data_IF_204118763880
#
_entry.id   IF_204118763880
#
_cell.length_a   1.000
_cell.length_b   1.000
_cell.length_c   1.000
_cell.angle_alpha   90.00
_cell.angle_beta   90.00
_cell.angle_gamma   90.00
#
_symmetry.space_group_name_H-M   'P 1'
#
loop_
_entity.id
_entity.type
_entity.pdbx_description
1 polymer ?
#
# COMPACT_ATOMS: atom_id res chain seq x y z
N UNK A 1 6.57 21.04 -25.20
CA UNK A 1 6.24 20.28 -25.54
C UNK A 1 5.53 19.55 -24.43
N UNK A 2 4.02 18.50 -24.98
CA UNK A 2 3.12 18.32 -24.10
C UNK A 2 3.61 17.10 -23.33
N UNK A 3 3.60 17.70 -21.90
CA UNK A 3 4.30 16.47 -21.17
C UNK A 3 2.91 15.82 -20.69
N UNK A 4 2.87 14.68 -21.20
CA UNK A 4 1.49 13.92 -20.88
C UNK A 4 1.72 13.52 -19.44
N UNK A 5 0.74 13.87 -18.50
CA UNK A 5 1.03 13.24 -17.00
C UNK A 5 0.72 11.83 -17.40
N UNK A 6 1.18 11.00 -16.44
CA UNK A 6 0.43 10.01 -16.05
C UNK A 6 -0.27 9.55 -14.99
N UNK A 7 -0.26 10.22 -13.93
CA UNK A 7 -1.16 10.29 -12.75
C UNK A 7 -1.62 11.95 -12.09
N UNK A 8 -2.62 12.43 -12.34
CA UNK A 8 -2.53 13.69 -11.89
C UNK A 8 -2.50 13.92 -9.92
N UNK A 9 -1.79 14.83 -9.77
CA UNK A 9 -1.97 15.24 -8.18
C UNK A 9 -3.41 15.04 -7.41
N UNK A 10 -4.33 15.47 -8.31
CA UNK A 10 -5.69 15.44 -7.34
C UNK A 10 -5.57 13.88 -7.05
N UNK A 11 -5.22 12.82 -7.52
CA UNK A 11 -5.66 11.37 -7.38
C UNK A 11 -5.09 10.86 -6.31
N UNK A 12 -3.78 12.12 -5.31
CA UNK A 12 -2.92 11.17 -3.81
C UNK A 12 -4.10 10.59 -3.26
N UNK A 13 -3.71 10.06 -2.50
CA UNK A 13 -4.98 8.75 -1.79
C UNK A 13 -4.45 8.43 -0.36
N UNK A 14 -3.07 8.23 -0.59
CA UNK A 14 -2.63 7.60 0.79
C UNK A 14 -1.16 7.75 0.82
N UNK A 15 -0.58 7.64 2.51
CA UNK A 15 0.43 7.70 2.58
C UNK A 15 0.34 6.12 3.49
N UNK A 16 1.34 5.24 3.37
CA UNK A 16 1.42 3.69 4.05
C UNK A 16 2.48 3.61 4.86
N UNK A 17 2.09 3.53 6.19
CA UNK A 17 3.45 3.40 7.25
C UNK A 17 3.54 1.79 7.32
N UNK A 18 4.32 1.26 7.31
CA UNK A 18 4.80 -0.20 8.44
C UNK A 18 5.26 -0.05 9.45
N UNK A 19 4.68 -1.18 10.19
CA UNK A 19 4.39 -1.45 11.38
C UNK A 19 4.93 -2.31 12.20
N UNK A 20 5.79 -2.84 13.67
CA UNK A 20 6.12 -3.97 14.20
C UNK A 20 4.54 -4.33 14.69
N UNK A 21 3.83 -3.17 15.45
CA UNK A 21 2.63 -3.63 16.49
C UNK A 21 1.43 -3.01 15.83
N UNK A 22 0.76 -3.04 15.17
CA UNK A 22 -0.71 -2.26 15.07
C UNK A 22 -1.96 -1.64 15.91
N UNK A 23 -1.48 -2.55 16.76
CA UNK A 23 -2.57 -2.11 18.05
C UNK A 23 -1.74 -1.02 18.82
N UNK A 24 -0.42 -0.90 19.36
CA UNK A 24 0.53 -0.12 19.88
C UNK A 24 0.38 1.31 18.55
N UNK A 25 0.59 1.21 17.95
CA UNK A 25 0.57 2.18 16.43
C UNK A 25 -0.95 3.12 16.21
N UNK A 26 -1.83 2.24 16.60
CA UNK A 26 -3.39 2.32 16.26
C UNK A 26 -3.78 3.53 17.23
N UNK A 27 -3.01 3.35 19.04
CA UNK A 27 -3.56 4.62 19.81
C UNK A 27 -2.45 5.57 19.81
N UNK A 28 -1.31 5.42 19.30
CA UNK A 28 -0.27 6.74 19.26
C UNK A 28 -0.54 7.55 18.31
N UNK A 29 -1.04 7.50 17.13
CA UNK A 29 -1.70 8.01 16.07
C UNK A 29 -2.63 8.37 16.47
N UNK A 30 -4.04 7.64 16.95
CA UNK A 30 -5.12 8.09 17.58
C UNK A 30 -5.15 9.26 18.42
N UNK A 31 -4.15 9.15 19.76
CA UNK A 31 -3.66 10.25 20.53
C UNK A 31 -3.31 11.42 19.86
N UNK A 32 -2.45 11.48 19.03
CA UNK A 32 -1.86 12.24 18.29
C UNK A 32 -3.09 13.16 17.36
N UNK A 33 -3.99 12.65 16.76
CA UNK A 33 -4.99 13.34 16.36
C UNK A 33 -6.02 13.23 16.93
N UNK A 34 -6.57 13.13 18.28
CA UNK A 34 -7.74 13.28 19.03
C UNK A 34 -9.14 12.76 18.32
N UNK A 35 -8.71 11.64 17.87
CA UNK A 35 -9.41 11.17 17.37
C UNK A 35 -9.74 9.35 17.89
N UNK A 36 -10.86 8.71 17.43
CA UNK A 36 -11.55 7.12 18.01
C UNK A 36 -9.89 6.01 17.64
N UNK A 37 -10.03 5.05 18.14
CA UNK A 37 -8.80 3.84 17.51
C UNK A 37 -9.79 3.59 16.29
N UNK A 38 -9.00 3.11 15.20
CA UNK A 38 -9.54 2.85 14.17
C UNK A 38 -9.77 1.37 14.21
N UNK A 39 -10.65 0.39 13.58
CA UNK A 39 -10.90 -1.21 13.48
C UNK A 39 -9.44 -1.78 12.44
N UNK A 40 -8.95 -2.67 13.37
CA UNK A 40 -8.26 -3.52 12.56
C UNK A 40 -8.63 -4.63 11.37
N UNK A 41 -8.14 -4.18 10.35
CA UNK A 41 -8.60 -4.61 9.06
C UNK A 41 -7.83 -6.27 8.48
N UNK A 42 -8.23 -7.03 8.27
CA UNK A 42 -7.81 -8.27 7.05
C UNK A 42 -7.65 -7.94 5.75
N UNK A 43 -6.43 -8.04 5.15
CA UNK A 43 -5.99 -8.30 3.80
C UNK A 43 -7.01 -8.75 3.01
N UNK A 44 -7.80 -9.79 3.64
CA UNK A 44 -8.17 -11.36 3.06
C UNK A 44 -7.52 -12.30 2.82
N UNK A 45 -8.02 -13.53 2.14
CA UNK A 45 -7.77 -14.88 1.63
C UNK A 45 -6.54 -14.52 0.37
N UNK A 46 -5.91 -15.68 0.17
CA UNK A 46 -5.24 -15.73 -0.94
C UNK A 46 -5.94 -15.69 -2.66
N UNK A 47 -7.47 -16.51 -2.61
CA UNK A 47 -8.92 -16.98 -3.01
C UNK A 47 -9.00 -15.34 -3.84
N UNK A 48 -8.88 -14.46 -2.85
CA UNK A 48 -9.75 -13.29 -3.42
C UNK A 48 -8.19 -12.40 -4.22
N UNK A 49 -7.42 -12.48 -3.23
CA UNK A 49 -6.05 -11.38 -3.21
C UNK A 49 -5.43 -11.97 -4.16
N UNK A 50 -5.29 -12.81 -4.22
CA UNK A 50 -4.28 -13.83 -5.42
C UNK A 50 -2.89 -12.83 -5.94
N UNK A 51 -2.33 -12.21 -3.97
CA UNK A 51 -0.91 -11.66 -4.30
C UNK A 51 0.19 -12.16 -4.76
N UNK A 52 0.79 -11.25 -5.40
CA UNK A 52 1.57 -11.38 -6.09
C UNK A 52 3.19 -10.99 -5.37
N UNK A 53 4.64 -11.47 -5.13
CA UNK A 53 5.39 -10.57 -5.26
C UNK A 53 6.88 -10.66 -5.71
N UNK A 54 7.02 -10.03 -6.69
CA UNK A 54 7.91 -9.72 -7.80
C UNK A 54 7.95 -10.54 -8.90
N UNK A 55 6.53 -10.91 -9.34
CA UNK A 55 6.31 -11.81 -10.39
C UNK A 55 5.97 -13.10 -9.77
N UNK A 56 5.47 -13.69 -8.79
CA UNK A 56 5.51 -15.06 -8.32
C UNK A 56 4.35 -14.79 -6.90
N UNK A 57 3.45 -15.87 -7.24
CA UNK A 57 2.48 -15.97 -6.38
C UNK A 57 2.50 -16.45 -4.91
N UNK A 58 2.68 -15.12 -4.27
CA UNK A 58 2.56 -15.67 -2.58
C UNK A 58 1.32 -15.78 -1.81
N UNK A 59 0.97 -16.98 -1.64
CA UNK A 59 -0.18 -17.29 -0.92
C UNK A 59 -0.13 -17.18 0.25
N UNK A 60 0.86 -17.28 1.41
CA UNK A 60 1.03 -16.77 1.98
C UNK A 60 1.39 -15.88 3.05
N UNK A 61 1.48 -14.40 2.10
CA UNK A 61 1.94 -13.16 2.50
C UNK A 61 0.66 -12.50 2.63
N UNK A 62 0.89 -11.92 4.02
CA UNK A 62 -0.86 -11.07 4.65
C UNK A 62 -0.15 -9.94 5.26
N UNK A 63 -1.32 -9.04 5.48
CA UNK A 63 -1.08 -8.12 6.94
C UNK A 63 -2.50 -7.97 7.45
N UNK A 64 -2.17 -7.25 8.34
CA UNK A 64 -3.76 -6.38 9.09
C UNK A 64 -3.32 -4.88 8.83
N UNK A 65 -4.28 -4.10 8.80
CA UNK A 65 -4.52 -2.59 8.26
C UNK A 65 -5.13 -2.05 9.22
N UNK A 66 -5.15 -0.47 9.26
CA UNK A 66 -5.87 0.13 10.10
C UNK A 66 -5.66 1.66 9.30
N UNK A 67 -6.68 2.55 9.18
CA UNK A 67 -6.91 3.80 8.38
C UNK A 67 -7.39 4.79 9.22
N UNK A 68 -6.68 5.79 9.15
CA UNK A 68 -7.03 7.20 9.65
C UNK A 68 -7.58 7.91 8.09
N UNK A 69 -8.36 8.58 8.49
CA UNK A 69 -9.42 9.87 7.36
C UNK A 69 -8.55 11.22 7.56
N UNK A 70 -7.27 11.52 6.77
CA UNK A 70 -6.99 12.87 7.23
C UNK A 70 -7.03 14.28 6.12
N UNK A 71 -7.50 14.08 5.36
CA UNK A 71 -8.69 14.95 4.53
C UNK A 71 -9.62 14.24 3.61
N UNK A 72 -10.16 15.00 2.80
CA UNK A 72 -11.56 13.88 1.63
C UNK A 72 -10.71 13.44 0.87
N UNK A 73 -10.78 12.18 0.49
CA UNK A 73 -9.94 11.21 -0.04
C UNK A 73 -8.82 10.78 0.47
N UNK A 74 -8.08 11.47 1.20
CA UNK A 74 -6.92 11.11 1.82
C UNK A 74 -6.91 10.38 2.98
N UNK A 75 -6.02 8.93 2.70
CA UNK A 75 -5.64 8.37 4.32
C UNK A 75 -4.20 8.00 4.63
N UNK A 76 -4.42 7.96 6.11
CA UNK A 76 -3.17 7.17 6.66
C UNK A 76 -3.63 5.62 6.85
N UNK A 77 -2.42 5.43 6.37
CA UNK A 77 -2.45 3.57 6.45
C UNK A 77 -1.80 3.22 6.85
N UNK A 78 -2.17 2.17 8.13
CA UNK A 78 -1.03 1.30 8.76
C UNK A 78 -0.78 -0.06 8.37
N UNK A 79 0.22 -0.74 8.42
CA UNK A 79 -0.15 -1.80 7.89
C UNK A 79 0.97 -2.68 8.68
N UNK A 80 0.65 -3.71 9.29
CA UNK A 80 1.21 -4.69 9.95
C UNK A 80 1.43 -6.07 9.03
N UNK A 81 2.82 -6.38 8.34
CA UNK A 81 2.78 -7.62 7.68
C UNK A 81 2.85 -8.66 8.41
N UNK A 82 2.96 -9.85 8.45
CA UNK A 82 2.76 -11.45 8.77
C UNK A 82 5.04 -12.17 8.70
N UNK A 83 5.33 -12.93 8.83
CA UNK A 83 6.61 -13.33 8.76
C UNK A 83 6.82 -14.01 7.59
N UNK A 84 5.62 -14.00 6.54
CA UNK A 84 6.21 -14.44 5.04
C UNK A 84 6.50 -13.30 4.32
N UNK A 85 7.52 -13.67 3.34
CA UNK A 85 8.26 -12.70 2.61
C UNK A 85 6.84 -11.81 1.56
N UNK A 86 7.25 -10.36 1.67
CA UNK A 86 6.38 -9.59 1.32
C UNK A 86 7.28 -8.07 1.10
N UNK A 87 6.88 -7.30 0.07
CA UNK A 87 7.17 -6.14 -0.37
C UNK A 87 7.44 -5.33 1.69
N UNK A 88 6.07 -5.59 2.04
CA UNK A 88 5.86 -4.92 3.43
C UNK A 88 7.19 -5.47 4.09
N UNK A 89 7.10 -6.69 4.49
CA UNK A 89 8.20 -7.45 5.23
C UNK A 89 9.35 -6.89 4.99
N UNK A 90 9.79 -6.99 4.18
CA UNK A 90 11.13 -6.58 3.22
C UNK A 90 11.77 -5.15 4.09
N UNK A 91 10.93 -4.20 3.53
CA UNK A 91 11.06 -2.93 3.82
C UNK A 91 10.82 -3.02 5.84
N UNK A 92 10.50 -3.60 6.40
CA UNK A 92 10.37 -3.75 7.65
C UNK A 92 11.76 -4.21 7.92
N UNK A 93 11.91 -5.28 8.03
CA UNK A 93 13.14 -5.90 7.95
C UNK A 93 14.60 -5.15 7.98
N UNK A 94 14.39 -4.28 6.70
CA UNK A 94 16.24 -3.81 5.69
C UNK A 94 15.40 -2.09 6.58
N UNK A 95 14.33 -1.21 7.11
CA UNK A 95 14.39 0.16 7.14
C UNK A 95 13.79 0.39 8.94
N UNK A 96 13.40 -0.98 9.52
CA UNK A 96 12.06 -0.82 10.34
C UNK A 96 10.89 0.05 10.20
N UNK A 97 10.38 0.17 10.99
CA UNK A 97 9.14 1.15 10.89
C UNK A 97 9.35 2.55 10.26
N UNK A 98 8.24 2.85 9.34
CA UNK A 98 8.44 4.12 8.29
C UNK A 98 7.60 3.98 7.43
N UNK A 99 7.34 5.19 6.34
CA UNK A 99 6.60 5.39 5.41
C UNK A 99 7.48 4.42 4.22
N UNK A 100 6.30 3.91 4.10
CA UNK A 100 6.62 2.26 2.82
C UNK A 100 6.31 2.88 1.52
N UNK A 101 5.09 3.99 1.64
CA UNK A 101 4.58 4.39 0.23
C UNK A 101 3.92 5.60 0.04
N UNK A 102 3.12 6.11 -1.04
CA UNK A 102 2.23 6.96 -1.49
C UNK A 102 1.67 6.00 -2.52
N UNK A 103 0.09 6.75 -2.30
CA UNK A 103 -0.49 5.73 -2.98
C UNK A 103 -1.59 6.76 -3.95
N UNK A 104 -2.18 6.24 -5.09
CA UNK A 104 -3.00 7.11 -6.27
C UNK A 104 -3.99 6.74 -6.50
N UNK A 105 -5.21 6.77 -6.87
CA UNK A 105 -6.51 6.53 -7.13
C UNK A 105 -6.43 6.82 -8.78
N UNK A 106 -6.43 5.40 -9.01
CA UNK A 106 -6.21 5.48 -10.89
C UNK A 106 -7.07 4.43 -11.47
N UNK A 107 -8.10 4.54 -12.53
CA UNK A 107 -8.96 4.05 -13.30
C UNK A 107 -8.51 2.82 -13.65
N UNK A 108 -7.47 2.80 -14.30
CA UNK A 108 -6.72 1.85 -14.72
C UNK A 108 -5.39 1.28 -13.98
N UNK A 109 -5.29 0.54 -13.18
CA UNK A 109 -4.04 0.55 -12.23
C UNK A 109 -2.75 -0.26 -13.57
N UNK A 110 -3.11 -1.33 -13.83
CA UNK A 110 -2.10 -2.29 -14.65
C UNK A 110 -1.89 -1.10 -16.46
N UNK A 111 -2.52 -0.05 -16.62
CA UNK A 111 -2.45 0.98 -17.48
C UNK A 111 -1.12 1.74 -17.34
N UNK A 112 -1.54 2.23 -15.90
CA UNK A 112 -0.42 3.40 -14.91
C UNK A 112 0.56 2.82 -14.90
N UNK A 113 0.80 1.60 -14.03
CA UNK A 113 1.83 0.77 -13.73
C UNK A 113 2.45 0.71 -15.00
N UNK A 114 1.95 0.00 -16.11
CA UNK A 114 3.13 -0.31 -17.71
C UNK A 114 3.12 1.22 -17.59
N UNK A 115 2.89 2.26 -18.06
CA UNK A 115 3.45 3.80 -18.05
C UNK A 115 4.86 3.96 -17.70
N UNK A 116 4.52 3.92 -16.07
CA UNK A 116 5.62 4.13 -15.14
C UNK A 116 6.87 3.11 -15.62
N UNK A 117 6.45 1.90 -15.78
CA UNK A 117 7.90 1.35 -15.96
C UNK A 117 8.04 1.38 -17.56
N UNK A 118 7.74 2.12 -18.41
CA UNK A 118 8.33 2.60 -19.96
C UNK A 118 8.54 4.02 -19.73
N UNK A 119 8.37 4.69 -19.04
CA UNK A 119 8.41 6.24 -18.82
C UNK A 119 9.69 6.25 -17.80
N UNK A 120 9.49 6.06 -16.72
CA UNK A 120 10.42 6.19 -16.06
C UNK A 120 11.16 5.08 -15.07
N UNK A 121 10.94 3.76 -15.69
CA UNK A 121 11.74 2.91 -15.50
C UNK A 121 11.83 2.45 -14.25
N UNK A 122 10.41 2.64 -13.73
CA UNK A 122 9.76 1.78 -12.32
C UNK A 122 9.82 0.25 -12.22
N UNK A 123 10.37 -0.31 -11.27
CA UNK A 123 9.74 -1.63 -11.15
C UNK A 123 8.84 -2.49 -10.45
N UNK A 124 8.37 -2.83 -10.87
CA UNK A 124 7.78 -3.61 -10.34
C UNK A 124 7.71 -4.46 -9.09
N UNK A 125 7.24 -4.72 -8.08
CA UNK A 125 7.19 -5.20 -6.77
C UNK A 125 6.00 -6.21 -6.38
N UNK A 126 5.07 -5.80 -6.05
CA UNK A 126 4.39 -6.37 -5.35
C UNK A 126 2.43 -5.83 -6.16
N UNK A 127 1.92 -7.35 -6.41
CA UNK A 127 0.42 -6.10 -6.62
C UNK A 127 -0.72 -7.64 -6.08
N UNK A 128 -1.64 -6.98 -5.65
CA UNK A 128 -3.18 -8.14 -4.99
C UNK A 128 -4.39 -7.31 -5.27
N UNK A 129 -5.26 -8.34 -4.87
CA UNK A 129 -6.64 -7.55 -5.11
C UNK A 129 -7.15 -7.24 -3.73
N UNK A 130 -7.80 -6.55 -3.42
CA UNK A 130 -8.81 -5.92 -1.85
C UNK A 130 -9.41 -6.91 -1.63
N UNK A 131 -9.26 -7.19 -0.03
CA UNK A 131 -9.55 -8.32 0.18
C UNK A 131 -11.21 -8.46 -0.29
N UNK A 132 -11.98 -7.37 -0.16
CA UNK A 132 -13.26 -7.59 -0.70
C UNK A 132 -13.84 -7.22 -1.89
N UNK A 133 -12.54 -7.61 -3.04
CA UNK A 133 -13.04 -7.34 -4.62
C UNK A 133 -13.06 -6.38 -5.11
N UNK A 134 -13.22 -4.88 -4.86
CA UNK A 134 -13.53 -3.91 -5.12
C UNK A 134 -12.62 -3.52 -5.96
N UNK A 135 -11.26 -3.92 -5.72
CA UNK A 135 -9.98 -3.06 -7.04
C UNK A 135 -8.83 -3.65 -6.79
N UNK A 136 -7.78 -3.11 -6.98
CA UNK A 136 -6.64 -3.99 -7.06
C UNK A 136 -5.69 -2.75 -6.36
N UNK A 137 -4.43 -3.44 -5.62
CA UNK A 137 -3.31 -2.27 -5.40
C UNK A 137 -1.89 -2.88 -6.56
N UNK A 138 -1.15 -2.09 -6.72
CA UNK A 138 0.40 -1.83 -7.30
C UNK A 138 1.32 -1.79 -6.45
N UNK A 139 2.18 -2.23 -6.25
CA UNK A 139 3.50 -1.36 -6.11
C UNK A 139 4.63 -1.20 -6.95
N UNK A 140 4.69 0.04 -7.06
CA UNK A 140 6.05 -0.27 -8.23
C UNK A 140 7.37 0.62 -7.09
N UNK A 141 8.50 0.97 -7.79
CA UNK A 141 9.67 1.12 -7.44
C UNK A 141 10.23 2.01 -8.15
N UNK A 142 10.53 3.39 -7.68
CA UNK A 142 10.85 4.73 -8.86
C UNK A 142 11.97 4.54 -7.93
N UNK A 143 13.23 4.26 -8.58
CA UNK A 143 14.11 4.75 -8.25
C UNK A 143 14.68 6.07 -9.02
N UNK A 144 15.64 6.96 -8.40
CA UNK A 144 16.31 7.98 -9.39
C UNK A 144 17.92 7.50 -9.74
#
# INVERSE_FOLDING_TARGET
>A
MDVKKIVSQSKFAQVGFVVNDIEKAKKQFALLFGCEIPPTCDCGTFDVTQTQVYGKPAPDAACVMAFFDMSPGVQLELIQPNEEPSVWRDYLNTYGEGIHHIAFQVDDADEVAKRLQEEMGATFEQEGNYGDGSGKYIYLLCEE
#
